data_IF_741091550563
#
_entry.id   IF_741091550563
#
_cell.length_a   1.000
_cell.length_b   1.000
_cell.length_c   1.000
_cell.angle_alpha   90.00
_cell.angle_beta   90.00
_cell.angle_gamma   90.00
#
_symmetry.space_group_name_H-M   'P 1'
#
loop_
_entity.id
_entity.type
_entity.pdbx_description
1 polymer ?
#
# COMPACT_ATOMS: atom_id res chain seq x y z
N UNK A 1 -69.75 -24.70 -17.31
CA UNK A 1 -70.04 -22.85 -17.41
C UNK A 1 -69.73 -22.39 -16.14
N UNK A 2 -67.98 -22.05 -16.66
CA UNK A 2 -67.82 -20.63 -17.33
C UNK A 2 -68.42 -19.55 -17.23
N UNK A 3 -67.75 -18.74 -16.56
CA UNK A 3 -67.36 -17.15 -17.08
C UNK A 3 -66.69 -16.61 -16.26
N UNK A 4 -65.04 -16.54 -16.15
CA UNK A 4 -64.60 -15.51 -16.65
C UNK A 4 -64.44 -14.13 -15.90
N UNK A 5 -63.38 -13.52 -15.53
CA UNK A 5 -62.61 -12.99 -16.14
C UNK A 5 -63.10 -11.08 -16.08
N UNK A 6 -61.86 -10.26 -15.58
CA UNK A 6 -62.06 -8.72 -15.66
C UNK A 6 -61.74 -8.47 -13.95
N UNK A 7 -60.75 -8.07 -13.42
CA UNK A 7 -59.76 -7.59 -13.88
C UNK A 7 -60.58 -6.18 -14.43
N UNK A 8 -61.12 -4.79 -13.76
CA UNK A 8 -61.68 -3.47 -13.95
C UNK A 8 -59.67 -2.73 -13.89
N UNK A 9 -59.78 -3.04 -15.00
CA UNK A 9 -58.24 -1.82 -14.81
C UNK A 9 -59.13 -0.58 -14.55
N UNK A 10 -57.99 0.13 -13.39
CA UNK A 10 -57.98 1.25 -12.99
C UNK A 10 -56.34 1.53 -13.85
N UNK A 11 -56.53 1.60 -15.17
CA UNK A 11 -55.24 2.61 -15.74
C UNK A 11 -55.66 4.19 -15.11
N UNK A 12 -54.75 4.35 -14.30
CA UNK A 12 -54.02 5.59 -13.89
C UNK A 12 -52.85 5.40 -14.44
N UNK A 13 -52.92 6.04 -15.63
CA UNK A 13 -51.65 6.34 -16.11
C UNK A 13 -51.33 8.04 -16.15
N UNK A 14 -50.64 8.45 -15.41
CA UNK A 14 -49.88 9.50 -14.81
C UNK A 14 -48.65 8.99 -15.49
N UNK A 15 -48.78 9.32 -17.05
CA UNK A 15 -46.86 10.47 -17.39
C UNK A 15 -45.91 9.00 -17.05
N UNK A 16 -45.68 7.81 -17.59
CA UNK A 16 -44.89 7.40 -18.83
C UNK A 16 -43.75 7.15 -17.76
N UNK A 17 -43.54 6.72 -16.23
CA UNK A 17 -42.49 6.39 -15.66
C UNK A 17 -42.47 5.08 -14.53
N UNK A 18 -41.79 3.96 -15.26
CA UNK A 18 -41.58 2.73 -14.31
C UNK A 18 -40.67 3.62 -12.84
N UNK A 19 -41.67 4.09 -12.00
CA UNK A 19 -40.74 4.23 -10.60
C UNK A 19 -40.85 2.96 -9.97
N UNK A 20 -39.71 2.45 -10.03
CA UNK A 20 -38.87 1.70 -9.11
C UNK A 20 -39.69 1.53 -7.79
N UNK A 21 -40.77 0.62 -7.00
CA UNK A 21 -41.10 0.65 -5.91
C UNK A 21 -39.98 0.70 -4.51
N UNK A 22 -38.53 0.00 -5.14
CA UNK A 22 -37.85 -0.28 -4.39
C UNK A 22 -37.33 1.08 -3.24
N UNK A 23 -37.51 2.42 -4.16
CA UNK A 23 -37.10 3.74 -3.85
C UNK A 23 -37.65 4.23 -2.36
N UNK A 24 -38.77 3.84 -2.29
CA UNK A 24 -39.83 3.81 -0.92
C UNK A 24 -39.61 3.37 0.03
N UNK A 25 -38.92 1.90 -0.09
CA UNK A 25 -38.77 1.14 1.26
C UNK A 25 -36.95 1.20 1.68
N UNK A 26 -36.26 2.12 0.57
CA UNK A 26 -34.61 2.27 1.49
C UNK A 26 -34.54 2.99 2.31
N UNK A 27 -33.59 2.41 3.13
CA UNK A 27 -33.34 2.93 4.26
C UNK A 27 -32.47 4.48 3.90
N UNK A 28 -32.77 5.24 4.99
CA UNK A 28 -32.00 6.19 4.82
C UNK A 28 -30.70 6.50 4.00
N UNK A 29 -29.71 5.61 4.97
CA UNK A 29 -28.51 5.13 4.85
C UNK A 29 -28.19 4.75 3.45
N UNK A 30 -28.77 3.77 2.74
CA UNK A 30 -29.14 3.62 1.76
C UNK A 30 -29.19 4.85 0.48
N UNK A 31 -29.83 5.49 0.69
CA UNK A 31 -30.35 6.75 -0.04
C UNK A 31 -28.80 7.46 -0.05
N UNK A 32 -28.24 7.89 0.87
CA UNK A 32 -26.66 8.55 1.09
C UNK A 32 -25.71 7.83 0.40
N UNK A 33 -25.94 6.23 0.71
CA UNK A 33 -24.85 5.86 -0.26
C UNK A 33 -24.91 6.09 -1.44
N UNK A 34 -26.07 5.57 -2.41
CA UNK A 34 -25.96 6.04 -3.53
C UNK A 34 -25.88 7.09 -4.12
N UNK A 35 -26.18 8.73 -3.43
CA UNK A 35 -25.70 9.95 -3.69
C UNK A 35 -24.14 9.73 -3.23
N UNK A 36 -23.21 9.52 -2.57
CA UNK A 36 -21.93 9.05 -2.28
C UNK A 36 -21.34 8.69 -3.37
N UNK A 37 -21.90 7.63 -3.84
CA UNK A 37 -21.27 6.70 -5.02
C UNK A 37 -21.04 7.85 -6.53
N UNK A 38 -21.99 8.53 -6.77
CA UNK A 38 -22.37 9.26 -7.66
C UNK A 38 -20.79 10.40 -7.48
N UNK A 39 -20.46 11.16 -6.78
CA UNK A 39 -19.53 11.84 -6.74
C UNK A 39 -17.91 10.54 -7.01
N UNK A 40 -17.36 10.71 -8.00
CA UNK A 40 -16.31 10.12 -8.36
C UNK A 40 -15.07 10.83 -7.56
N UNK A 41 -15.10 11.92 -6.99
CA UNK A 41 -14.04 12.43 -6.23
C UNK A 41 -13.98 11.89 -4.96
N UNK A 42 -15.67 11.82 -4.22
CA UNK A 42 -15.49 11.34 -2.98
C UNK A 42 -15.53 9.78 -2.96
N UNK A 43 -15.48 9.07 -3.88
CA UNK A 43 -14.61 7.46 -4.15
C UNK A 43 -13.51 7.31 -4.50
N UNK A 44 -12.68 8.23 -5.02
CA UNK A 44 -11.15 8.46 -4.78
C UNK A 44 -10.46 8.89 -3.43
N UNK A 45 -11.13 9.53 -2.75
CA UNK A 45 -10.52 9.59 -1.46
C UNK A 45 -11.15 8.79 -0.46
N UNK A 46 -12.00 8.00 -0.80
CA UNK A 46 -12.51 7.36 0.14
C UNK A 46 -11.42 5.75 -0.32
N UNK A 47 -10.97 5.62 -1.75
CA UNK A 47 -10.46 4.66 -1.76
C UNK A 47 -9.02 4.85 -0.95
N UNK A 48 -8.57 5.70 -1.62
CA UNK A 48 -7.14 6.61 -0.77
C UNK A 48 -7.29 6.29 1.00
N UNK A 49 -7.88 6.53 1.45
CA UNK A 49 -8.22 6.24 2.77
C UNK A 49 -8.04 5.08 3.07
N UNK A 50 -8.75 4.10 2.46
CA UNK A 50 -8.75 2.73 2.92
C UNK A 50 -7.41 2.45 2.39
N UNK A 51 -6.77 2.89 1.34
CA UNK A 51 -5.32 2.32 1.14
C UNK A 51 -4.26 2.99 2.51
N UNK A 52 -4.80 4.12 2.64
CA UNK A 52 -3.67 4.46 4.06
C UNK A 52 -3.66 3.69 4.95
N UNK A 53 -4.88 3.51 5.57
CA UNK A 53 -5.46 2.91 6.95
C UNK A 53 -4.49 1.07 6.59
N UNK A 54 -4.59 0.46 5.30
CA UNK A 54 -4.19 -0.42 5.34
C UNK A 54 -2.62 -0.73 5.27
N UNK A 55 -1.83 0.32 5.12
CA UNK A 55 -0.34 0.69 5.04
C UNK A 55 -0.14 0.67 6.31
N UNK A 56 -1.30 1.46 7.30
CA UNK A 56 -1.17 1.83 8.78
C UNK A 56 -1.51 0.67 9.87
N UNK A 57 -1.84 0.15 9.41
CA UNK A 57 -1.96 -2.01 9.89
C UNK A 57 -1.24 -2.78 9.53
N UNK A 58 -0.59 -2.53 8.74
CA UNK A 58 0.41 -3.95 8.35
C UNK A 58 1.80 -2.95 7.85
N UNK A 59 2.63 -2.51 9.37
CA UNK A 59 3.67 -1.56 8.92
C UNK A 59 4.39 -2.34 8.48
N UNK A 60 4.80 -3.58 9.41
CA UNK A 60 5.79 -4.95 8.68
C UNK A 60 6.15 -5.07 7.57
N UNK A 61 5.04 -5.16 7.06
CA UNK A 61 4.83 -5.23 5.27
C UNK A 61 5.13 -4.49 4.39
N UNK A 62 5.29 -3.37 4.71
CA UNK A 62 5.62 -2.11 4.03
C UNK A 62 6.66 -1.30 4.34
N UNK A 63 7.35 -1.24 5.28
CA UNK A 63 8.69 -0.92 6.17
C UNK A 63 9.38 -1.81 6.99
N UNK A 64 10.78 -1.92 5.89
CA UNK A 64 11.82 -2.74 6.46
C UNK A 64 12.64 -2.50 7.99
N UNK A 65 12.15 -0.77 8.38
CA UNK A 65 12.81 -0.37 9.47
C UNK A 65 11.66 0.46 10.22
N UNK A 66 11.77 0.28 11.29
CA UNK A 66 11.12 1.40 11.85
C UNK A 66 11.35 2.52 12.29
N UNK A 67 10.23 3.43 12.15
CA UNK A 67 10.96 4.70 12.14
C UNK A 67 11.79 4.99 12.96
N UNK A 68 12.34 4.36 14.59
CA UNK A 68 13.06 4.03 15.88
C UNK A 68 14.44 4.16 15.34
N UNK A 69 14.99 3.01 14.39
CA UNK A 69 15.92 2.46 13.83
C UNK A 69 16.60 3.83 13.10
N UNK A 70 17.75 4.01 13.96
CA UNK A 70 19.15 4.99 13.75
C UNK A 70 20.19 4.30 13.32
N UNK A 71 21.12 4.36 12.62
CA UNK A 71 22.71 3.36 12.23
C UNK A 71 23.54 4.66 12.43
N UNK A 72 24.25 4.80 13.48
CA UNK A 72 24.84 5.53 14.29
C UNK A 72 26.26 4.98 13.79
N UNK A 73 26.54 3.74 13.79
CA UNK A 73 27.42 2.96 12.98
C UNK A 73 28.05 3.59 11.49
N UNK A 74 27.42 4.41 10.78
CA UNK A 74 27.25 4.41 9.37
C UNK A 74 27.25 6.00 9.47
N UNK A 75 27.20 6.89 10.13
CA UNK A 75 27.02 8.30 9.88
C UNK A 75 28.13 8.85 9.65
N UNK A 76 27.97 9.69 8.40
CA UNK A 76 29.16 9.97 6.91
C UNK A 76 29.67 8.49 6.15
N UNK A 77 29.44 7.82 5.98
CA UNK A 77 29.68 6.60 5.70
C UNK A 77 29.34 6.72 3.89
N UNK A 78 30.34 6.36 3.03
CA UNK A 78 30.41 6.63 1.64
C UNK A 78 28.93 5.42 1.17
N UNK A 79 28.49 6.18 -0.23
CA UNK A 79 27.68 4.90 -0.78
C UNK A 79 28.18 3.56 -0.89
N UNK A 80 27.57 2.95 -0.48
CA UNK A 80 27.75 1.03 -0.61
C UNK A 80 28.13 0.55 -2.00
N UNK A 81 28.99 0.12 -2.75
CA UNK A 81 28.91 -0.12 -3.67
C UNK A 81 28.32 -2.21 -3.91
N UNK A 82 27.29 -2.06 -4.52
CA UNK A 82 26.87 -3.69 -4.94
C UNK A 82 27.35 -4.20 -5.90
N UNK A 83 27.61 -5.38 -5.44
CA UNK A 83 28.69 -6.47 -6.47
C UNK A 83 27.40 -7.82 -6.76
N UNK A 84 27.63 -8.70 -7.82
CA UNK A 84 26.83 -9.17 -8.03
C UNK A 84 28.02 -10.42 -8.28
N UNK A 85 28.75 -10.60 -8.62
CA UNK A 85 30.20 -11.75 -8.91
C UNK A 85 31.02 -11.91 -7.84
N UNK A 86 31.26 -12.68 -7.04
CA UNK A 86 32.49 -13.02 -6.16
C UNK A 86 33.65 -13.63 -6.86
N UNK A 87 34.50 -14.12 -6.10
CA UNK A 87 35.39 -14.95 -6.56
C UNK A 87 34.97 -16.63 -6.53
N UNK A 88 34.16 -17.35 -6.09
CA UNK A 88 33.08 -18.37 -6.65
C UNK A 88 32.38 -18.51 -7.44
N UNK A 89 31.81 -17.42 -8.19
CA UNK A 89 30.78 -16.94 -9.45
C UNK A 89 29.80 -16.27 -8.96
N UNK A 90 28.45 -16.97 -9.18
CA UNK A 90 27.40 -16.14 -9.17
C UNK A 90 26.86 -15.86 -7.60
N UNK A 91 26.69 -15.43 -6.94
CA UNK A 91 26.54 -15.30 -5.26
C UNK A 91 25.25 -14.15 -5.01
N UNK A 92 24.81 -13.51 -6.24
CA UNK A 92 23.30 -12.83 -5.89
C UNK A 92 24.34 -11.47 -5.85
N UNK A 93 22.86 -10.40 -5.42
CA UNK A 93 23.63 -9.01 -5.00
C UNK A 93 24.02 -8.91 -3.27
N UNK A 94 25.00 -8.62 -3.13
CA UNK A 94 26.18 -8.56 -2.18
C UNK A 94 26.87 -7.23 -1.64
N UNK A 95 27.65 -6.68 -0.64
CA UNK A 95 27.92 -6.16 -0.49
C UNK A 95 29.21 -6.41 0.42
N UNK A 96 30.34 -5.59 0.23
CA UNK A 96 31.10 -5.51 1.59
C UNK A 96 31.39 -5.09 2.81
N UNK A 97 31.17 -5.63 3.83
CA UNK A 97 31.23 -4.51 5.17
C UNK A 97 32.05 -3.25 5.36
N UNK A 98 31.63 -2.30 5.65
CA UNK A 98 32.67 -1.16 6.05
C UNK A 98 33.52 -1.71 7.48
N UNK A 99 34.54 -1.79 7.58
CA UNK A 99 35.28 -1.13 8.68
C UNK A 99 35.64 0.08 9.35
N UNK A 100 34.99 0.84 10.57
CA UNK A 100 34.76 2.26 11.13
C UNK A 100 36.10 1.92 11.69
N UNK A 101 37.15 2.77 11.26
CA UNK A 101 38.58 3.48 11.91
C UNK A 101 39.00 4.86 11.99
N UNK A 102 39.20 5.17 13.79
CA UNK A 102 39.26 6.56 14.16
C UNK A 102 40.23 6.92 13.42
N UNK A 103 40.93 7.81 12.09
CA UNK A 103 41.97 8.28 12.52
C UNK A 103 42.44 9.28 13.36
N UNK A 104 43.34 9.00 14.29
CA UNK A 104 43.69 9.82 15.86
C UNK A 104 44.19 11.14 14.99
N UNK A 105 44.89 11.51 14.03
CA UNK A 105 45.51 12.44 13.62
C UNK A 105 44.22 13.60 13.38
N UNK A 106 43.65 13.01 12.09
CA UNK A 106 42.43 13.52 11.50
C UNK A 106 41.28 13.79 12.22
N UNK A 107 40.73 13.47 13.61
CA UNK A 107 39.63 12.72 13.87
C UNK A 107 38.45 12.32 13.27
N UNK A 108 38.83 11.96 11.54
CA UNK A 108 37.74 11.52 10.68
C UNK A 108 37.33 9.77 11.12
N UNK A 109 36.55 9.61 11.03
CA UNK A 109 36.15 8.30 10.83
C UNK A 109 36.35 8.09 8.94
N UNK A 110 37.41 7.39 8.34
CA UNK A 110 37.55 6.48 7.87
C UNK A 110 36.87 4.95 7.52
N UNK A 111 36.47 4.96 6.21
CA UNK A 111 35.37 3.47 5.98
C UNK A 111 36.47 2.52 5.54
N UNK A 112 37.15 1.65 5.58
CA UNK A 112 37.30 0.57 4.65
C UNK A 112 36.56 -1.00 4.45
N UNK A 113 36.59 -1.23 3.16
CA UNK A 113 35.76 -1.97 2.50
C UNK A 113 36.62 -3.60 3.04
N UNK A 114 35.93 -4.32 4.49
CA UNK A 114 36.80 -5.41 4.39
C UNK A 114 36.34 -7.08 3.33
N UNK A 115 36.93 -7.11 2.31
CA UNK A 115 36.56 -8.24 1.17
C UNK A 115 36.35 -9.20 2.72
N UNK A 116 36.64 -9.79 2.96
CA UNK A 116 36.38 -10.85 4.10
C UNK A 116 35.06 -11.42 4.58
N UNK A 117 34.44 -9.92 4.49
CA UNK A 117 32.45 -10.02 5.20
C UNK A 117 31.56 -9.42 4.24
N UNK A 118 31.43 -10.37 3.19
CA UNK A 118 30.26 -10.70 2.33
C UNK A 118 28.76 -10.77 3.40
N UNK A 119 28.17 -9.29 2.72
CA UNK A 119 26.93 -9.21 3.25
C UNK A 119 26.01 -9.48 2.26
N UNK A 120 25.02 -10.84 2.30
CA UNK A 120 24.12 -10.47 1.20
C UNK A 120 23.36 -9.35 1.62
N UNK A 121 22.66 -9.16 -0.11
CA UNK A 121 21.24 -8.05 0.15
C UNK A 121 19.94 -9.24 -0.19
N UNK A 122 18.99 -9.45 1.34
CA UNK A 122 18.36 -9.82 1.21
C UNK A 122 17.12 -8.25 0.60
N UNK A 123 16.09 -8.79 -0.51
CA UNK A 123 15.63 -8.56 -1.00
C UNK A 123 14.26 -8.77 -0.24
N UNK A 124 13.15 -7.94 0.68
CA UNK A 124 12.35 -8.50 1.98
C UNK A 124 12.54 -8.74 3.40
N UNK A 125 13.97 -8.58 3.28
CA UNK A 125 14.23 -8.79 4.63
C UNK A 125 12.88 -8.83 5.78
N UNK A 126 13.09 -9.21 7.04
CA UNK A 126 11.60 -9.07 8.02
C UNK A 126 12.57 -9.58 9.37
#
# INVERSE_FOLDING_TARGET
MSVASGYIEDEVTVGGEVVDESFYYASQWELIGWRFRRHRLAMVSLILLVALYVLAIFPGFFSPYSASRRFEKYQQAPPVRVHFFSENGWEGPYYYGYERILNQQTFKYEFTENRENIIPIELFSR
#
